data_IF_404172191931
#
_entry.id   IF_404172191931
#
_cell.length_a   1.000
_cell.length_b   1.000
_cell.length_c   1.000
_cell.angle_alpha   90.00
_cell.angle_beta   90.00
_cell.angle_gamma   90.00
#
_symmetry.space_group_name_H-M   'P 1'
#
loop_
_entity.id
_entity.type
_entity.pdbx_description
1 polymer ?
#
# COMPACT_ATOMS: atom_id res chain seq x y z
N UNK A 1 -34.20 38.78 13.23
CA UNK A 1 -35.51 38.55 12.59
C UNK A 1 -35.06 38.51 11.27
N UNK A 2 -36.19 37.50 10.61
CA UNK A 2 -36.09 36.80 9.26
C UNK A 2 -35.60 35.79 9.47
N UNK A 3 -36.08 34.03 9.57
CA UNK A 3 -37.29 33.37 9.28
C UNK A 3 -37.11 33.00 7.74
N UNK A 4 -37.66 31.96 7.69
CA UNK A 4 -37.90 31.28 6.79
C UNK A 4 -37.97 30.78 5.39
N UNK A 5 -38.14 29.86 4.65
CA UNK A 5 -38.84 28.41 4.70
C UNK A 5 -38.22 27.10 4.19
N UNK A 6 -37.94 25.56 4.89
CA UNK A 6 -39.43 25.12 3.98
C UNK A 6 -39.25 24.58 3.33
N UNK A 7 -39.12 23.70 2.62
CA UNK A 7 -39.79 23.09 1.66
C UNK A 7 -39.38 21.10 1.64
N UNK A 8 -40.65 20.72 2.37
CA UNK A 8 -40.68 19.57 2.10
C UNK A 8 -41.52 19.15 1.04
N UNK A 9 -40.89 18.45 0.25
CA UNK A 9 -41.85 17.58 -0.79
C UNK A 9 -41.61 16.18 -0.56
N UNK A 10 -42.59 15.99 0.05
CA UNK A 10 -43.27 14.29 -0.01
C UNK A 10 -44.09 14.39 -1.41
N UNK A 11 -43.29 13.21 -2.42
CA UNK A 11 -44.14 12.68 -3.71
C UNK A 11 -44.00 10.99 -3.37
N UNK A 12 -45.52 10.68 -2.45
CA UNK A 12 -45.89 9.05 -2.42
C UNK A 12 -46.31 8.61 -4.15
N UNK A 13 -45.48 7.87 -4.54
CA UNK A 13 -46.26 7.24 -6.02
C UNK A 13 -46.49 6.07 -5.64
N UNK A 14 -47.55 5.66 -5.36
CA UNK A 14 -48.74 4.79 -5.44
C UNK A 14 -48.82 3.76 -6.21
N UNK A 15 -48.82 2.49 -6.81
CA UNK A 15 -49.62 1.66 -7.51
C UNK A 15 -48.39 1.00 -8.51
N UNK A 16 -48.74 -0.06 -7.82
CA UNK A 16 -48.53 -1.39 -9.28
C UNK A 16 -48.79 -3.05 -7.91
N UNK A 17 -49.97 -3.11 -8.66
CA UNK A 17 -50.27 -4.44 -8.13
C UNK A 17 -49.73 -5.36 -9.28
N UNK A 18 -49.18 -6.52 -9.21
CA UNK A 18 -48.73 -7.54 -9.66
C UNK A 18 -48.27 -8.71 -9.38
N UNK A 19 -49.98 -9.37 -9.41
CA UNK A 19 -49.18 -10.90 -9.10
C UNK A 19 -48.14 -11.40 -9.31
N UNK A 20 -47.94 -12.49 -8.86
CA UNK A 20 -46.44 -13.17 -9.12
C UNK A 20 -46.72 -14.98 -8.45
N UNK A 21 -47.21 -15.27 -9.24
CA UNK A 21 -47.33 -16.97 -9.51
C UNK A 21 -46.55 -17.58 -8.54
N UNK A 22 -46.66 -18.41 -7.41
CA UNK A 22 -45.74 -18.98 -6.60
C UNK A 22 -45.39 -20.29 -7.35
N UNK A 23 -44.41 -20.05 -7.64
CA UNK A 23 -42.80 -21.01 -7.80
C UNK A 23 -42.09 -21.43 -6.39
N UNK A 24 -42.84 -22.79 -5.82
CA UNK A 24 -42.12 -23.41 -4.81
C UNK A 24 -40.62 -23.31 -5.37
N UNK A 25 -39.78 -22.34 -5.58
CA UNK A 25 -38.35 -22.63 -5.30
C UNK A 25 -37.88 -23.21 -4.10
N UNK A 26 -37.28 -24.58 -3.89
CA UNK A 26 -36.56 -25.25 -3.52
C UNK A 26 -35.30 -24.20 -2.69
N UNK A 27 -35.46 -22.95 -2.33
CA UNK A 27 -33.85 -23.29 -1.77
C UNK A 27 -32.92 -23.45 -1.14
N UNK A 28 -31.99 -24.41 -1.80
CA UNK A 28 -30.92 -25.04 -1.68
C UNK A 28 -30.28 -24.07 -0.64
N UNK A 29 -29.98 -24.15 0.63
CA UNK A 29 -28.48 -22.76 1.50
C UNK A 29 -28.03 -23.09 0.74
N UNK A 30 -27.63 -21.56 -0.18
CA UNK A 30 -26.50 -21.07 -0.55
C UNK A 30 -25.73 -21.02 0.65
N UNK A 31 -24.57 -21.60 0.92
CA UNK A 31 -23.44 -21.20 1.78
C UNK A 31 -22.89 -20.30 0.91
N UNK A 32 -23.25 -19.14 0.76
CA UNK A 32 -22.71 -17.86 0.39
C UNK A 32 -21.47 -17.99 2.13
N UNK A 33 -20.58 -18.92 1.99
CA UNK A 33 -19.40 -18.33 2.65
C UNK A 33 -18.77 -17.73 2.08
N UNK A 34 -18.92 -16.36 2.26
CA UNK A 34 -17.49 -15.63 1.79
C UNK A 34 -16.80 -16.02 3.54
N UNK A 35 -16.00 -16.72 2.48
CA UNK A 35 -14.82 -17.05 3.41
C UNK A 35 -13.88 -16.01 3.27
N UNK A 36 -13.68 -14.99 3.90
CA UNK A 36 -13.10 -14.11 3.57
C UNK A 36 -11.38 -14.32 4.09
N UNK A 37 -11.55 -15.60 2.55
CA UNK A 37 -9.91 -16.05 2.55
C UNK A 37 -8.78 -15.19 2.77
N UNK A 38 -8.02 -14.67 3.43
CA UNK A 38 -7.23 -13.61 3.46
C UNK A 38 -6.71 -14.49 2.01
N UNK A 39 -6.35 -13.32 1.14
CA UNK A 39 -5.77 -13.45 -0.16
C UNK A 39 -3.90 -14.27 0.10
N UNK A 40 -3.89 -15.31 -0.57
CA UNK A 40 -2.16 -16.50 0.24
C UNK A 40 -1.56 -14.67 0.10
N UNK A 41 -1.05 -14.60 1.64
CA UNK A 41 0.00 -13.91 1.84
C UNK A 41 1.70 -13.29 0.53
N UNK A 42 1.09 -12.12 -0.15
CA UNK A 42 2.11 -11.70 -1.11
C UNK A 42 3.38 -11.85 -0.78
N UNK A 43 4.54 -12.52 -1.55
CA UNK A 43 6.01 -12.30 -1.24
C UNK A 43 6.35 -11.28 -1.57
N UNK A 44 7.16 -10.71 0.02
CA UNK A 44 7.64 -9.39 0.13
C UNK A 44 7.84 -8.96 -0.97
N UNK A 45 8.26 -7.85 -1.31
CA UNK A 45 8.96 -6.54 -2.70
C UNK A 45 10.11 -6.16 -1.35
N UNK A 46 11.08 -6.23 -2.13
CA UNK A 46 12.90 -5.96 -1.56
C UNK A 46 12.61 -4.51 -1.99
N UNK A 47 13.25 -3.35 -1.38
CA UNK A 47 13.63 -2.20 -1.96
C UNK A 47 15.20 -2.56 -1.81
N UNK A 48 15.20 -2.21 -2.99
CA UNK A 48 17.09 -2.03 -2.75
C UNK A 48 17.86 -0.59 -3.18
N UNK A 49 18.59 -0.06 -2.61
CA UNK A 49 19.33 1.14 -3.01
C UNK A 49 20.88 0.71 -3.16
N UNK A 50 21.32 1.44 -4.39
CA UNK A 50 22.73 0.72 -4.90
C UNK A 50 23.78 2.08 -4.80
N UNK A 51 24.46 1.89 -3.85
CA UNK A 51 25.52 2.66 -3.58
C UNK A 51 27.58 2.02 -4.52
N UNK A 52 27.59 2.47 -5.72
CA UNK A 52 28.62 1.89 -6.31
C UNK A 52 30.17 2.09 -5.63
N UNK A 53 30.09 3.23 -5.59
CA UNK A 53 31.55 4.17 -4.74
C UNK A 53 32.15 4.26 -3.60
N UNK A 54 30.63 3.88 -2.79
CA UNK A 54 30.32 4.82 -1.24
C UNK A 54 29.40 3.60 -0.08
N UNK A 55 30.22 3.62 1.02
CA UNK A 55 28.88 2.74 1.99
C UNK A 55 27.96 3.42 2.45
N UNK A 56 26.94 3.31 2.71
CA UNK A 56 25.45 3.39 3.03
C UNK A 56 25.51 4.01 4.17
N UNK A 57 25.33 5.26 5.00
CA UNK A 57 24.93 5.61 5.58
C UNK A 57 23.66 5.61 6.83
N UNK A 58 23.25 6.64 5.41
CA UNK A 58 21.14 6.92 5.64
C UNK A 58 20.63 7.45 4.07
N UNK A 59 19.70 6.70 4.12
CA UNK A 59 18.61 7.37 3.15
C UNK A 59 17.21 7.80 3.42
N UNK A 60 16.51 8.11 2.35
CA UNK A 60 15.05 8.40 2.34
C UNK A 60 14.43 8.27 0.79
N UNK A 61 13.47 6.90 1.17
CA UNK A 61 12.89 6.36 -0.47
C UNK A 61 11.88 6.77 -0.21
N UNK A 62 10.87 7.09 -1.11
CA UNK A 62 9.02 7.46 -1.35
C UNK A 62 8.89 6.37 -2.13
N UNK A 63 8.13 5.70 -1.91
CA UNK A 63 7.35 4.36 -2.82
C UNK A 63 5.83 4.60 -3.21
N UNK A 64 5.90 4.80 -4.33
CA UNK A 64 4.72 5.16 -5.13
C UNK A 64 3.91 3.77 -5.44
N UNK A 65 2.60 3.81 -5.11
CA UNK A 65 1.48 2.85 -5.42
C UNK A 65 -0.02 3.25 -5.65
N UNK A 66 -0.75 2.39 -6.30
CA UNK A 66 -2.19 2.80 -6.46
C UNK A 66 -2.85 1.81 -5.06
N UNK A 67 -3.32 3.19 -4.40
CA UNK A 67 -4.01 2.87 -3.03
C UNK A 67 -5.66 2.67 -3.34
N UNK A 68 -6.42 2.51 -4.26
CA UNK A 68 -7.26 1.87 -4.71
C UNK A 68 -7.45 0.45 -4.94
N UNK A 69 -6.39 -0.27 -5.49
CA UNK A 69 -5.97 -1.36 -6.13
C UNK A 69 -5.11 -2.22 -4.80
N UNK A 70 -4.10 -1.56 -4.07
CA UNK A 70 -3.30 -2.23 -3.12
C UNK A 70 -3.67 -2.09 -1.81
N UNK A 71 -3.40 -2.23 -1.04
CA UNK A 71 -2.49 -1.67 0.77
C UNK A 71 -1.62 -2.12 1.45
N UNK A 72 -0.23 -1.26 1.97
CA UNK A 72 0.79 -1.97 2.68
C UNK A 72 -0.17 -2.85 3.77
N UNK A 73 0.48 -4.60 3.64
CA UNK A 73 0.39 -4.89 4.74
C UNK A 73 1.55 -5.19 6.14
N UNK A 74 2.88 -5.02 5.48
CA UNK A 74 3.69 -4.79 6.39
C UNK A 74 5.20 -4.41 5.78
N UNK A 75 5.93 -3.88 6.52
CA UNK A 75 7.25 -3.05 6.06
C UNK A 75 8.27 -3.52 7.56
N UNK A 76 8.48 -4.60 6.69
CA UNK A 76 10.08 -5.77 7.83
C UNK A 76 11.46 -4.92 7.17
N UNK A 77 12.25 -5.26 8.45
CA UNK A 77 13.74 -4.41 8.24
C UNK A 77 14.33 -5.28 7.62
N UNK A 78 15.63 -4.43 6.98
CA UNK A 78 16.88 -5.71 6.49
C UNK A 78 17.51 -5.82 7.28
N UNK A 79 18.46 -7.06 7.06
CA UNK A 79 19.50 -7.50 7.85
C UNK A 79 20.81 -6.37 7.64
N UNK A 80 20.79 -5.29 6.66
CA UNK A 80 21.73 -4.23 7.20
C UNK A 80 21.42 -3.03 7.80
N UNK A 81 19.85 -2.42 7.68
CA UNK A 81 19.34 -1.60 8.23
C UNK A 81 18.47 -1.88 9.15
N UNK A 82 18.33 -1.42 10.28
CA UNK A 82 17.19 -1.07 11.31
C UNK A 82 16.05 -0.71 10.57
N UNK A 83 14.99 -1.24 11.39
CA UNK A 83 13.62 -1.12 10.42
C UNK A 83 13.47 0.32 10.17
N UNK A 84 13.04 0.75 8.98
CA UNK A 84 13.06 1.89 8.36
C UNK A 84 11.90 2.52 9.01
N UNK A 85 12.17 3.95 9.51
CA UNK A 85 10.93 5.06 9.55
C UNK A 85 9.70 5.51 8.71
N UNK A 86 8.41 5.23 9.19
CA UNK A 86 6.89 6.03 8.82
C UNK A 86 5.86 5.98 9.40
N UNK A 87 5.34 5.92 8.04
CA UNK A 87 4.01 6.49 8.96
C UNK A 87 2.65 5.59 8.67
N UNK A 88 2.12 5.06 9.51
CA UNK A 88 1.15 3.85 8.64
C UNK A 88 -0.13 4.54 8.64
N UNK A 89 -0.35 5.98 8.84
CA UNK A 89 -1.48 6.87 8.46
C UNK A 89 -1.11 6.92 6.69
N UNK A 90 0.26 6.97 6.37
CA UNK A 90 0.99 7.11 4.78
C UNK A 90 -0.21 6.01 3.74
N UNK A 91 -0.50 4.52 4.44
CA UNK A 91 -0.43 3.69 3.90
C UNK A 91 -1.52 3.29 3.08
N UNK A 92 -2.65 4.35 2.82
CA UNK A 92 -3.74 4.67 2.04
C UNK A 92 -3.44 6.02 1.22
N UNK A 93 -2.48 6.74 1.32
CA UNK A 93 -2.47 7.78 0.41
C UNK A 93 -2.26 7.54 -0.95
N UNK A 94 -1.26 6.16 -1.30
CA UNK A 94 -0.49 5.97 -2.15
C UNK A 94 0.58 5.98 -2.64
N UNK A 95 1.61 6.94 -1.24
CA UNK A 95 2.55 7.25 -1.04
C UNK A 95 3.09 7.00 0.15
N UNK A 96 4.37 6.40 0.24
CA UNK A 96 5.24 6.14 1.73
C UNK A 96 6.50 6.23 1.81
N UNK A 97 6.69 7.28 2.85
CA UNK A 97 8.07 7.73 2.72
C UNK A 97 8.91 6.71 3.85
N UNK A 98 10.13 5.65 3.56
CA UNK A 98 11.00 5.47 4.13
C UNK A 98 11.84 6.12 4.39
N UNK A 99 12.83 6.10 5.58
CA UNK A 99 14.24 7.04 6.18
C UNK A 99 14.22 5.53 7.32
N UNK A 100 16.18 5.77 7.07
CA UNK A 100 16.65 4.87 8.71
C UNK A 100 18.15 5.66 7.79
N UNK A 101 18.83 5.57 9.37
CA UNK A 101 20.34 5.67 8.95
C UNK A 101 20.93 4.44 10.33
N UNK A 102 22.14 4.45 10.12
CA UNK A 102 23.01 3.67 10.48
C UNK A 102 24.04 4.13 11.22
N UNK A 103 25.07 3.92 12.12
CA UNK A 103 26.13 4.12 12.74
C UNK A 103 27.26 3.05 12.18
N UNK A 104 26.54 1.72 11.82
CA UNK A 104 27.93 1.14 11.02
C UNK A 104 27.55 0.67 9.39
N UNK A 105 28.53 1.21 8.88
CA UNK A 105 28.55 1.52 7.02
C UNK A 105 27.83 -0.05 6.65
N UNK A 106 26.83 0.45 5.82
CA UNK A 106 26.50 -0.86 4.89
C UNK A 106 27.66 -0.78 3.99
N UNK A 107 28.25 -1.75 3.22
CA UNK A 107 29.51 -1.74 2.26
C UNK A 107 28.41 -1.48 1.18
N UNK A 108 29.58 -0.84 0.26
CA UNK A 108 29.10 -0.45 -0.54
C UNK A 108 28.46 -0.82 -2.30
N UNK A 109 27.42 -1.13 -2.45
CA UNK A 109 26.67 -1.85 -3.90
C UNK A 109 25.64 -1.89 -3.68
N UNK A 110 24.49 -2.93 -4.08
CA UNK A 110 23.47 -3.25 -4.02
C UNK A 110 23.33 -3.27 -2.87
N UNK A 111 22.66 -2.99 -1.54
CA UNK A 111 22.01 -3.14 -0.55
C UNK A 111 20.55 -2.98 -0.74
N UNK A 112 19.96 -4.34 0.42
CA UNK A 112 18.44 -4.13 0.67
C UNK A 112 18.19 -2.74 2.10
N UNK A 113 16.61 -2.42 1.85
CA UNK A 113 17.30 -1.24 2.74
C UNK A 113 15.19 -1.57 3.20
N UNK A 114 14.57 -2.34 2.66
CA UNK A 114 13.28 -2.53 3.09
C UNK A 114 12.63 -3.91 2.23
N UNK A 115 12.14 -4.41 3.08
CA UNK A 115 10.62 -5.52 2.37
C UNK A 115 8.89 -5.25 2.68
N UNK A 116 8.41 -5.17 1.47
CA UNK A 116 7.47 -4.35 1.48
C UNK A 116 6.26 -5.75 1.70
N UNK A 117 5.44 -6.02 2.52
CA UNK A 117 3.76 -7.03 1.69
C UNK A 117 2.96 -6.03 1.60
N UNK A 118 2.29 -6.25 0.05
CA UNK A 118 1.24 -5.84 -0.13
C UNK A 118 0.01 -7.01 -0.48
N UNK A 119 -1.17 -6.24 -0.11
CA UNK A 119 -2.39 -6.82 -0.36
C UNK A 119 -3.11 -6.13 -1.42
N UNK A 120 -4.22 -7.04 -1.83
CA UNK A 120 -5.08 -6.63 -3.04
C UNK A 120 -6.07 -6.25 -2.24
N UNK A 121 -6.45 -5.23 -3.11
CA UNK A 121 -7.95 -4.64 -2.85
C UNK A 121 -9.20 -5.05 -3.82
N UNK A 122 -10.09 -5.85 -3.85
CA UNK A 122 -10.83 -6.82 -4.58
C UNK A 122 -10.16 -7.51 -6.04
N UNK A 123 -8.71 -7.67 -5.64
CA UNK A 123 -7.81 -8.37 -6.79
C UNK A 123 -7.46 -7.69 -8.08
N UNK A 124 -7.52 -6.07 -7.20
CA UNK A 124 -6.45 -5.43 -8.42
C UNK A 124 -4.99 -5.59 -8.05
N UNK A 125 -4.27 -4.60 -9.07
CA UNK A 125 -3.05 -4.70 -9.04
C UNK A 125 -2.49 -3.51 -9.46
N UNK A 126 -1.28 -2.86 -8.47
CA UNK A 126 -0.95 -1.66 -8.66
C UNK A 126 0.65 -2.01 -9.22
N UNK A 127 1.05 -0.40 -10.06
CA UNK A 127 2.00 -0.42 -10.50
C UNK A 127 3.08 -0.04 -9.05
N UNK A 128 4.04 -0.49 -8.75
CA UNK A 128 5.33 0.00 -7.80
C UNK A 128 5.97 0.72 -8.38
N UNK A 129 6.17 1.88 -8.24
CA UNK A 129 7.74 3.09 -8.24
C UNK A 129 8.17 3.66 -6.72
N UNK A 130 9.34 3.59 -6.90
CA UNK A 130 10.78 4.13 -5.73
C UNK A 130 11.29 5.03 -6.24
N UNK A 131 10.76 5.88 -5.67
CA UNK A 131 11.84 7.60 -5.60
C UNK A 131 12.96 7.40 -4.82
N UNK A 132 14.13 7.80 -4.91
CA UNK A 132 14.94 8.40 -4.01
C UNK A 132 15.46 9.62 -4.04
N UNK A 133 14.87 10.65 -2.55
CA UNK A 133 14.96 11.63 -2.19
C UNK A 133 16.28 12.47 -1.94
N UNK A 134 17.15 11.25 -0.56
CA UNK A 134 18.35 11.49 0.22
C UNK A 134 18.57 10.05 0.10
N UNK A 135 20.32 10.35 0.34
CA UNK A 135 21.47 9.35 0.03
C UNK A 135 22.73 9.90 0.87
N UNK A 136 23.16 9.16 1.82
CA UNK A 136 24.45 9.58 3.02
C UNK A 136 25.09 8.94 3.09
N UNK A 137 26.18 8.69 3.47
CA UNK A 137 27.45 8.42 3.77
C UNK A 137 27.48 8.01 5.28
N UNK A 138 27.87 7.56 6.14
CA UNK A 138 28.02 7.47 7.81
C UNK A 138 28.60 8.61 7.89
N UNK A 139 29.70 9.45 7.48
CA UNK A 139 30.15 10.99 7.67
C UNK A 139 29.33 12.08 7.14
N UNK A 140 27.93 11.54 6.68
CA UNK A 140 26.68 12.54 6.42
C UNK A 140 27.12 13.31 5.25
N UNK A 141 27.80 12.59 4.17
CA UNK A 141 28.36 13.10 3.16
C UNK A 141 27.19 12.69 2.00
N UNK A 142 26.48 13.99 1.48
CA UNK A 142 25.75 12.94 0.09
C UNK A 142 26.66 12.36 -0.92
N UNK A 143 25.52 11.12 -1.72
CA UNK A 143 25.89 10.07 -2.54
C UNK A 143 25.23 10.32 -3.00
N UNK A 144 25.74 9.29 -4.86
CA UNK A 144 25.28 9.52 -5.76
C UNK A 144 23.98 7.78 -5.40
N UNK A 145 22.82 7.65 -5.96
CA UNK A 145 22.51 6.16 -6.18
C UNK A 145 21.09 5.70 -6.68
N UNK A 146 20.84 4.65 -6.52
CA UNK A 146 18.94 4.79 -6.94
C UNK A 146 19.05 3.86 -6.07
N UNK A 147 17.10 3.94 -6.46
CA UNK A 147 16.89 2.78 -5.43
C UNK A 147 15.83 2.22 -6.42
N UNK A 148 15.40 1.03 -5.94
CA UNK A 148 14.80 -0.05 -7.11
C UNK A 148 14.04 -1.02 -6.69
N UNK A 149 12.86 -1.32 -6.54
CA UNK A 149 11.92 -2.46 -6.07
C UNK A 149 12.64 -3.82 -6.90
N UNK A 150 12.50 -5.00 -6.16
CA UNK A 150 12.80 -6.39 -7.07
C UNK A 150 11.44 -6.52 -7.78
N UNK A 151 10.69 -6.08 -7.95
CA UNK A 151 9.70 -6.04 -8.82
C UNK A 151 8.75 -4.84 -8.87
N UNK A 152 8.07 -4.42 -10.13
CA UNK A 152 7.17 -3.45 -10.42
C UNK A 152 5.93 -3.22 -10.34
N UNK A 153 5.19 -4.53 -10.11
CA UNK A 153 4.11 -5.02 -10.32
C UNK A 153 3.75 -5.55 -8.63
N UNK A 154 2.39 -5.31 -8.34
CA UNK A 154 1.85 -5.83 -6.46
C UNK A 154 0.78 -6.03 -6.90
N UNK A 155 0.45 -7.34 -6.14
CA UNK A 155 -1.02 -7.33 -5.93
C UNK A 155 -2.06 -6.49 -5.30
#
# INVERSE_FOLDING_TARGET
MSRLPASLLLLACLGCAASRESATVESAPRTDRDTGLAAPASDPVDITVDTPDAPLGCYTVVILFDPAAVQIAAIEPSPEFRAPDYSEHTFHTGEVVLSAYQLQPAPPGRILVARIRFESLHGGQSRLDVRLESLYDPDGVPLRGRAQPSRTRVP
#
